data_IF_539279025890
#
_entry.id   IF_539279025890
#
_cell.length_a   1.000
_cell.length_b   1.000
_cell.length_c   1.000
_cell.angle_alpha   90.00
_cell.angle_beta   90.00
_cell.angle_gamma   90.00
#
_symmetry.space_group_name_H-M   'P 1'
#
loop_
_entity.id
_entity.type
_entity.pdbx_description
1 polymer ?
#
# COMPACT_ATOMS: atom_id res chain seq x y z
N UNK A 1 20.40 14.06 21.26
CA UNK A 1 20.19 13.61 20.40
C UNK A 1 20.06 12.39 20.37
N UNK A 2 19.52 11.53 20.53
CA UNK A 2 19.13 10.00 20.12
C UNK A 2 20.43 9.55 19.16
N UNK A 3 21.26 8.68 18.94
CA UNK A 3 22.09 7.91 18.62
C UNK A 3 21.28 7.41 17.21
N UNK A 4 21.72 7.12 16.06
CA UNK A 4 21.33 6.19 14.64
C UNK A 4 21.26 5.04 15.21
N UNK A 5 21.63 4.61 15.70
CA UNK A 5 21.18 3.19 16.75
C UNK A 5 20.55 2.93 17.94
N UNK A 6 20.23 4.54 18.27
CA UNK A 6 19.43 3.62 19.83
C UNK A 6 17.50 4.00 19.03
N UNK A 7 17.98 5.00 18.01
CA UNK A 7 16.53 4.92 17.29
C UNK A 7 16.16 3.73 16.36
N UNK A 8 16.99 2.80 15.84
CA UNK A 8 16.89 1.91 15.28
C UNK A 8 16.68 0.71 16.29
N UNK A 9 17.26 0.24 17.52
CA UNK A 9 17.02 -0.19 18.01
C UNK A 9 15.21 -0.46 19.24
N UNK A 10 15.39 0.88 19.14
CA UNK A 10 13.75 1.36 19.39
C UNK A 10 12.86 0.80 18.68
N UNK A 11 13.44 0.87 17.46
CA UNK A 11 12.31 0.48 16.29
C UNK A 11 12.23 -0.59 16.01
N UNK A 12 13.47 -1.29 15.84
CA UNK A 12 13.23 -2.42 15.88
C UNK A 12 12.16 -3.45 16.93
N UNK A 13 12.57 -2.74 18.11
CA UNK A 13 11.94 -3.05 19.66
C UNK A 13 10.50 -3.07 19.40
N UNK A 14 9.98 -1.41 18.78
CA UNK A 14 8.43 -1.44 18.49
C UNK A 14 7.85 -2.16 17.35
N UNK A 15 9.13 -2.51 16.15
CA UNK A 15 8.53 -3.59 14.90
C UNK A 15 8.12 -4.78 15.56
N UNK A 16 9.17 -5.43 16.23
CA UNK A 16 8.89 -6.34 17.34
C UNK A 16 7.39 -6.60 18.18
N UNK A 17 7.77 -6.01 18.94
CA UNK A 17 6.41 -5.69 19.53
C UNK A 17 5.03 -5.64 19.22
N UNK A 18 4.95 -4.45 18.05
CA UNK A 18 4.08 -4.95 16.87
C UNK A 18 3.94 -5.73 16.07
N UNK A 19 4.93 -6.72 16.26
CA UNK A 19 4.55 -8.62 15.43
C UNK A 19 3.73 -9.51 16.41
N UNK A 20 3.27 -9.16 17.71
CA UNK A 20 2.48 -9.64 18.64
C UNK A 20 1.15 -10.44 18.19
N UNK A 21 0.28 -11.09 18.75
CA UNK A 21 -0.58 -11.61 18.65
C UNK A 21 -1.72 -10.10 17.57
N UNK A 22 -2.76 -11.11 16.76
CA UNK A 22 -3.64 -9.96 16.25
C UNK A 22 -4.96 -10.05 17.37
N UNK A 23 -5.21 -9.36 18.40
CA UNK A 23 -6.31 -9.18 19.12
C UNK A 23 -7.67 -9.77 18.13
N UNK A 24 -8.69 -10.47 19.32
CA UNK A 24 -9.45 -11.34 18.51
C UNK A 24 -10.68 -10.09 17.85
N UNK A 25 -10.69 -9.18 19.21
CA UNK A 25 -11.50 -7.21 18.19
C UNK A 25 -11.11 -7.11 16.86
N UNK A 26 -9.87 -7.31 16.59
CA UNK A 26 -9.74 -6.83 15.15
C UNK A 26 -9.80 -7.43 13.96
N UNK A 27 -10.36 -9.15 14.45
CA UNK A 27 -10.65 -9.99 13.07
C UNK A 27 -12.56 -9.66 12.85
N UNK A 28 -12.72 -9.28 13.96
CA UNK A 28 -14.34 -9.28 14.43
C UNK A 28 -14.44 -7.68 13.54
N UNK A 29 -14.02 -7.11 13.81
CA UNK A 29 -13.76 -5.44 13.23
C UNK A 29 -13.55 -5.59 11.67
N UNK A 30 -12.24 -6.60 11.23
CA UNK A 30 -12.34 -6.73 9.78
C UNK A 30 -13.43 -7.26 9.19
N UNK A 31 -14.17 -7.92 9.43
CA UNK A 31 -15.00 -9.20 9.31
C UNK A 31 -16.54 -7.77 9.20
N UNK A 32 -16.65 -7.37 10.17
CA UNK A 32 -17.71 -6.04 9.91
C UNK A 32 -18.00 -5.47 8.99
N UNK A 33 -15.79 -5.25 8.97
CA UNK A 33 -15.58 -4.00 7.65
C UNK A 33 -16.15 -4.83 6.16
N UNK A 34 -15.94 -6.01 6.25
CA UNK A 34 -15.86 -6.22 4.45
C UNK A 34 -17.57 -7.14 4.49
N UNK A 35 -18.12 -7.47 5.57
CA UNK A 35 -19.21 -7.81 5.50
C UNK A 35 -18.97 -9.81 5.55
N UNK A 36 -18.12 -10.30 6.20
CA UNK A 36 -17.86 -11.12 6.39
C UNK A 36 -18.25 -12.09 7.39
N UNK A 37 -18.82 -13.46 7.67
CA UNK A 37 -19.08 -14.17 8.71
C UNK A 37 -17.72 -14.22 8.62
N UNK A 38 -17.67 -14.59 10.48
CA UNK A 38 -15.92 -14.71 11.03
C UNK A 38 -16.61 -16.55 11.32
N UNK A 39 -15.94 -17.61 10.55
CA UNK A 39 -15.85 -18.75 10.68
C UNK A 39 -14.65 -19.43 11.26
N UNK A 40 -14.80 -20.88 11.68
CA UNK A 40 -13.63 -21.25 12.11
C UNK A 40 -12.43 -21.92 10.59
N UNK A 41 -13.00 -21.44 9.45
CA UNK A 41 -12.17 -21.72 8.47
C UNK A 41 -11.40 -20.29 7.66
N UNK A 42 -12.65 -19.41 8.08
CA UNK A 42 -12.02 -17.99 6.73
C UNK A 42 -11.12 -17.06 8.62
N UNK A 43 -11.34 -17.18 9.45
CA UNK A 43 -11.01 -16.70 10.88
C UNK A 43 -9.11 -16.92 10.21
N UNK A 44 -8.52 -17.83 10.41
CA UNK A 44 -7.05 -18.03 9.98
C UNK A 44 -6.04 -17.39 8.84
N UNK A 45 -7.39 -17.14 8.03
CA UNK A 45 -6.83 -16.23 6.53
C UNK A 45 -6.62 -14.93 7.31
N UNK A 46 -7.93 -14.10 8.05
CA UNK A 46 -7.65 -13.07 7.98
C UNK A 46 -6.90 -12.80 9.34
N UNK A 47 -6.85 -13.66 10.04
CA UNK A 47 -5.71 -13.22 11.22
C UNK A 47 -4.02 -13.47 10.55
N UNK A 48 -3.75 -14.16 9.58
CA UNK A 48 -1.98 -14.26 9.46
C UNK A 48 -2.39 -13.37 8.24
N UNK A 49 -3.40 -12.74 7.34
CA UNK A 49 -3.33 -11.15 6.75
C UNK A 49 -3.09 -10.31 7.39
N UNK A 50 -3.78 -9.73 8.57
CA UNK A 50 -3.90 -8.77 9.41
C UNK A 50 -2.25 -8.97 10.46
N UNK A 51 -1.80 -10.28 10.69
CA UNK A 51 -0.47 -9.72 10.93
C UNK A 51 0.23 -9.55 10.32
N UNK A 52 0.62 -10.44 9.05
CA UNK A 52 1.64 -9.96 7.99
C UNK A 52 1.34 -8.31 7.65
N UNK A 53 0.42 -7.74 7.36
CA UNK A 53 0.37 -6.52 6.42
C UNK A 53 0.76 -5.63 7.83
N UNK A 54 0.28 -5.89 9.50
CA UNK A 54 0.95 -5.23 10.58
C UNK A 54 2.33 -4.90 10.90
N UNK A 55 3.05 -5.83 10.83
CA UNK A 55 4.17 -6.28 11.09
C UNK A 55 5.16 -5.57 10.01
N UNK A 56 5.11 -5.47 8.36
CA UNK A 56 5.28 -5.05 7.38
C UNK A 56 5.22 -3.39 7.41
N UNK A 57 4.01 -2.96 7.40
CA UNK A 57 3.54 -1.85 7.62
C UNK A 57 4.59 -0.89 8.99
N UNK A 58 4.80 -1.84 10.12
CA UNK A 58 4.85 -1.31 11.10
C UNK A 58 6.74 -1.12 11.07
N UNK A 59 7.16 -1.93 10.25
CA UNK A 59 8.60 -1.88 9.83
C UNK A 59 9.14 -0.56 9.04
N UNK A 60 8.11 -0.94 7.77
CA UNK A 60 8.11 0.39 6.77
C UNK A 60 8.14 1.53 7.63
N UNK A 61 7.01 1.88 8.38
CA UNK A 61 6.87 3.01 9.19
C UNK A 61 7.84 3.55 9.69
N UNK A 62 8.38 2.62 10.73
CA UNK A 62 9.74 2.53 11.29
C UNK A 62 10.89 2.96 10.66
N UNK A 63 11.13 2.40 9.63
CA UNK A 63 12.18 2.63 8.60
C UNK A 63 12.20 4.04 8.60
N UNK A 64 10.62 4.47 7.96
CA UNK A 64 11.16 5.90 7.22
C UNK A 64 11.42 6.94 8.25
N UNK A 65 11.13 6.53 9.37
CA UNK A 65 11.34 7.70 10.27
C UNK A 65 12.78 7.71 10.90
N UNK A 66 13.58 6.33 11.25
CA UNK A 66 14.88 6.21 11.22
C UNK A 66 15.28 7.37 10.26
N UNK A 67 15.03 7.15 9.07
CA UNK A 67 16.15 7.72 7.57
C UNK A 67 15.54 9.19 8.01
N UNK A 68 14.43 10.00 7.99
CA UNK A 68 13.91 10.88 8.41
C UNK A 68 14.51 11.67 9.28
N UNK A 69 15.85 10.81 10.34
CA UNK A 69 16.40 11.72 11.10
C UNK A 69 17.96 11.26 11.26
N UNK A 70 18.01 10.30 9.99
CA UNK A 70 19.50 9.82 9.58
C UNK A 70 20.56 10.27 8.61
N UNK A 71 19.66 10.39 7.37
CA UNK A 71 20.32 10.69 6.72
C UNK A 71 19.89 12.00 6.17
N UNK A 72 21.19 12.67 5.43
CA UNK A 72 21.13 14.13 4.84
C UNK A 72 20.19 13.73 3.05
N UNK A 73 20.00 14.68 3.01
CA UNK A 73 18.97 14.96 1.97
C UNK A 73 19.75 14.63 0.61
N UNK A 74 19.54 14.09 -0.74
CA UNK A 74 18.58 13.80 -1.27
C UNK A 74 17.37 12.47 -0.90
N UNK A 75 17.95 11.64 0.06
CA UNK A 75 16.97 10.46 0.22
C UNK A 75 16.38 10.18 1.11
N UNK A 76 15.89 11.42 2.06
CA UNK A 76 15.67 11.25 2.85
C UNK A 76 13.94 10.81 3.31
N UNK A 77 13.77 9.47 3.49
CA UNK A 77 12.28 8.53 3.21
C UNK A 77 11.23 9.16 4.17
N UNK A 78 10.44 10.20 4.01
CA UNK A 78 9.32 10.59 5.09
C UNK A 78 8.65 9.12 5.79
N UNK A 79 8.14 8.96 7.12
CA UNK A 79 7.18 7.65 7.89
C UNK A 79 5.86 7.18 6.57
N UNK A 80 5.15 8.29 6.10
CA UNK A 80 4.30 7.74 4.64
C UNK A 80 5.16 6.88 3.64
N UNK A 81 5.87 7.45 3.09
CA UNK A 81 7.02 6.15 1.92
C UNK A 81 7.30 5.11 2.89
N UNK A 82 7.74 5.39 3.58
CA UNK A 82 8.51 3.93 4.72
C UNK A 82 6.99 2.79 4.90
N UNK A 83 6.23 3.76 5.04
CA UNK A 83 4.76 2.73 5.84
C UNK A 83 4.35 1.98 4.39
N UNK A 84 4.29 2.77 3.40
CA UNK A 84 3.64 2.21 1.96
C UNK A 84 4.77 1.48 1.44
N UNK A 85 6.32 1.55 1.57
CA UNK A 85 6.84 0.63 1.46
C UNK A 85 6.48 -1.06 1.78
N UNK A 86 6.34 -0.62 3.45
CA UNK A 86 5.91 -1.69 3.87
C UNK A 86 4.81 -2.41 3.70
N UNK A 87 3.86 -1.53 3.00
CA UNK A 87 2.64 -2.20 1.78
C UNK A 87 2.50 -3.43 0.71
N UNK A 88 3.91 -2.62 0.37
CA UNK A 88 3.96 -3.39 -0.84
C UNK A 88 5.00 -4.66 0.22
N UNK A 89 5.65 -4.81 0.33
CA UNK A 89 6.25 -5.65 1.35
C UNK A 89 5.96 -6.76 1.86
N UNK A 90 4.41 -6.48 2.58
CA UNK A 90 3.79 -7.43 2.82
C UNK A 90 2.88 -7.89 2.04
N UNK A 91 2.45 -7.12 0.48
CA UNK A 91 2.39 -8.20 -0.23
C UNK A 91 2.75 -9.22 -0.79
N UNK A 92 4.37 -8.73 -1.03
CA UNK A 92 5.41 -9.76 -1.79
C UNK A 92 5.45 -10.91 -0.67
N UNK A 93 5.44 -10.45 0.57
CA UNK A 93 5.68 -11.54 1.51
C UNK A 93 4.44 -12.18 1.62
N UNK A 94 3.05 -11.56 1.52
CA UNK A 94 1.96 -12.54 1.59
C UNK A 94 2.14 -13.82 0.20
N UNK A 95 2.40 -12.71 -1.03
CA UNK A 95 2.77 -13.77 -2.60
C UNK A 95 3.77 -14.80 -2.75
N UNK A 96 4.55 -14.86 -1.74
CA UNK A 96 5.81 -15.19 -1.66
C UNK A 96 5.23 -16.95 -0.67
N UNK A 97 4.14 -17.00 -0.11
CA UNK A 97 4.08 -17.72 0.76
C UNK A 97 2.69 -18.50 0.00
N UNK A 98 3.30 -19.17 -1.23
CA UNK A 98 2.01 -20.02 -1.97
C UNK A 98 1.44 -21.39 -1.38
N UNK A 99 0.45 -21.18 -0.68
CA UNK A 99 0.29 -22.54 -0.27
C UNK A 99 -0.47 -23.36 -1.46
N UNK A 100 0.27 -25.03 -1.67
CA UNK A 100 0.51 -25.77 -2.85
C UNK A 100 -1.04 -26.27 -2.50
N UNK A 101 -2.05 -25.68 -3.30
CA UNK A 101 -3.69 -26.31 -3.24
C UNK A 101 -4.35 -26.74 -4.47
N UNK A 102 -5.30 -27.02 -4.58
CA UNK A 102 -6.25 -27.34 -5.73
C UNK A 102 -7.17 -25.81 -6.17
N UNK A 103 -6.53 -25.58 -7.15
CA UNK A 103 -7.53 -24.13 -7.53
C UNK A 103 -8.26 -24.23 -8.00
N UNK A 104 -9.53 -23.46 -7.70
CA UNK A 104 -10.68 -23.53 -8.15
C UNK A 104 -11.00 -22.82 -9.51
N UNK A 105 -11.22 -23.06 -10.63
CA UNK A 105 -11.90 -22.59 -12.26
C UNK A 105 -12.30 -21.28 -11.69
N UNK A 106 -11.72 -20.18 -11.70
CA UNK A 106 -12.52 -19.41 -12.03
C UNK A 106 -13.28 -17.96 -13.46
N UNK A 107 -14.23 -18.15 -13.99
CA UNK A 107 -14.40 -17.60 -15.00
C UNK A 107 -14.28 -16.39 -15.44
N UNK A 108 -13.68 -15.52 -14.68
CA UNK A 108 -13.48 -14.49 -15.20
C UNK A 108 -12.63 -14.03 -13.29
N UNK A 109 -11.55 -12.51 -13.73
CA UNK A 109 -10.80 -12.01 -12.67
C UNK A 109 -11.57 -11.30 -11.62
N UNK A 110 -11.55 -11.40 -10.32
CA UNK A 110 -12.36 -10.43 -9.86
C UNK A 110 -12.05 -9.25 -9.74
N UNK A 111 -13.15 -8.60 -9.48
CA UNK A 111 -13.47 -7.15 -9.67
C UNK A 111 -12.70 -6.39 -7.73
N UNK A 112 -11.41 -6.41 -7.68
CA UNK A 112 -11.21 -5.82 -6.43
C UNK A 112 -11.30 -4.71 -6.03
N UNK A 113 -11.12 -3.52 -7.30
CA UNK A 113 -11.06 -2.26 -6.84
C UNK A 113 -12.47 -1.28 -7.07
N UNK A 114 -13.30 -0.65 -5.99
CA UNK A 114 -13.92 0.38 -6.43
C UNK A 114 -14.02 1.36 -7.56
N UNK A 115 -14.46 1.88 -7.83
CA UNK A 115 -14.48 2.90 -9.30
C UNK A 115 -13.42 3.93 -8.72
N UNK A 116 -13.75 4.31 -7.17
CA UNK A 116 -12.43 5.61 -6.76
C UNK A 116 -11.12 5.14 -6.78
N UNK A 117 -11.24 3.82 -6.42
CA UNK A 117 -9.57 3.43 -5.91
C UNK A 117 -9.10 3.04 -7.35
N UNK A 118 -9.90 2.78 -8.50
CA UNK A 118 -9.38 2.74 -9.44
C UNK A 118 -8.78 3.93 -10.28
N UNK A 119 -9.19 5.01 -10.28
CA UNK A 119 -9.08 6.23 -10.37
C UNK A 119 -7.75 6.97 -9.38
N UNK A 120 -7.99 6.21 -8.37
CA UNK A 120 -6.57 6.90 -7.99
C UNK A 120 -5.25 5.96 -8.34
N UNK A 121 -5.44 4.89 -8.53
CA UNK A 121 -4.45 3.86 -9.14
C UNK A 121 -3.96 4.90 -10.24
N UNK A 122 -5.37 4.70 -11.14
CA UNK A 122 -4.16 5.30 -12.54
C UNK A 122 -4.26 6.61 -12.70
N UNK A 123 -4.51 7.33 -11.66
CA UNK A 123 -4.18 8.84 -11.62
C UNK A 123 -2.96 9.51 -11.06
N UNK A 124 -2.33 8.29 -10.24
CA UNK A 124 -0.97 7.69 -9.75
C UNK A 124 -0.27 7.75 -10.39
N UNK A 125 -0.60 7.03 -11.40
CA UNK A 125 0.09 6.31 -12.62
C UNK A 125 0.94 7.72 -13.37
N UNK A 126 -0.28 7.91 -14.20
CA UNK A 126 -0.37 9.19 -14.50
C UNK A 126 0.50 10.37 -14.07
N UNK A 127 0.91 10.79 -13.14
CA UNK A 127 1.65 11.62 -12.46
C UNK A 127 2.49 11.66 -12.40
N UNK A 128 2.93 9.67 -11.71
CA UNK A 128 4.35 9.23 -11.75
C UNK A 128 5.19 9.60 -13.19
N UNK A 129 4.30 9.13 -14.33
CA UNK A 129 4.88 9.55 -15.94
C UNK A 129 4.85 10.59 -15.65
N UNK A 130 4.11 12.11 -15.71
CA UNK A 130 4.31 13.18 -16.18
C UNK A 130 5.65 13.78 -14.82
N UNK A 131 5.77 13.12 -13.54
CA UNK A 131 7.01 13.59 -12.84
C UNK A 131 8.50 13.00 -13.54
N UNK A 132 8.27 12.05 -14.07
CA UNK A 132 9.31 11.10 -14.72
C UNK A 132 9.85 12.07 -15.71
N UNK A 133 8.85 12.46 -16.49
CA UNK A 133 8.80 13.34 -18.13
C UNK A 133 9.36 14.37 -17.89
N UNK A 134 9.07 15.42 -16.99
CA UNK A 134 9.21 16.65 -15.91
C UNK A 134 10.78 16.38 -15.81
N UNK A 135 11.55 15.33 -15.04
CA UNK A 135 12.61 15.05 -14.54
C UNK A 135 13.95 14.85 -15.88
N UNK A 136 13.16 14.24 -16.55
CA UNK A 136 13.82 14.07 -18.48
C UNK A 136 14.29 15.31 -18.29
N UNK A 137 12.89 16.16 -18.54
CA UNK A 137 13.21 17.13 -19.14
C UNK A 137 13.97 18.55 -19.41
N UNK A 138 14.15 18.47 -17.58
CA UNK A 138 15.52 19.14 -17.18
C UNK A 138 16.49 18.51 -17.14
N UNK A 139 16.95 17.33 -17.37
CA UNK A 139 17.71 16.44 -17.06
C UNK A 139 18.53 16.92 -18.73
N UNK A 140 17.72 16.99 -19.65
CA UNK A 140 18.20 17.27 -20.93
C UNK A 140 18.66 18.57 -21.07
N UNK A 141 18.08 19.39 -20.55
CA UNK A 141 18.63 20.95 -20.47
C UNK A 141 20.21 21.60 -20.01
N UNK A 142 20.79 20.34 -19.32
CA UNK A 142 21.54 20.24 -18.30
C UNK A 142 21.67 21.08 -17.21
N UNK A 143 20.79 21.39 -16.67
CA UNK A 143 20.41 21.54 -15.44
C UNK A 143 20.13 20.62 -14.18
N UNK A 144 20.51 21.18 -12.71
CA UNK A 144 20.28 19.90 -12.13
C UNK A 144 19.09 19.79 -11.49
N UNK A 145 18.64 18.43 -11.49
CA UNK A 145 17.57 17.77 -11.40
C UNK A 145 17.25 17.86 -10.18
N UNK A 146 16.51 18.99 -9.03
CA UNK A 146 16.20 18.67 -7.76
C UNK A 146 15.34 17.19 -7.59
N UNK A 147 15.65 15.97 -6.94
CA UNK A 147 14.58 15.12 -6.52
C UNK A 147 14.44 14.13 -7.76
N UNK A 148 15.45 13.99 -8.41
CA UNK A 148 15.71 13.33 -9.09
C UNK A 148 15.70 11.14 -9.36
N UNK A 149 16.06 11.40 -7.92
CA UNK A 149 15.99 9.92 -6.87
C UNK A 149 14.84 9.72 -6.76
N UNK A 150 13.95 11.08 -6.37
CA UNK A 150 12.66 10.90 -5.72
C UNK A 150 11.36 10.27 -7.02
N UNK A 151 12.04 10.87 -7.87
CA UNK A 151 11.16 10.94 -9.02
C UNK A 151 11.30 9.16 -9.80
N UNK A 152 12.60 8.80 -9.46
CA UNK A 152 12.70 7.30 -9.97
C UNK A 152 12.59 6.17 -9.33
N UNK A 153 12.67 6.54 -8.00
CA UNK A 153 11.94 5.58 -6.67
C UNK A 153 10.01 5.99 -6.82
N UNK A 154 9.37 7.01 -6.89
CA UNK A 154 7.90 7.15 -7.05
C UNK A 154 7.75 6.23 -8.44
N UNK A 155 8.16 6.15 -9.63
CA UNK A 155 8.21 5.95 -10.63
C UNK A 155 8.03 3.93 -10.84
N UNK A 156 9.12 3.75 -9.57
CA UNK A 156 9.70 2.27 -9.36
C UNK A 156 8.37 1.96 -8.59
N UNK A 157 8.11 2.47 -7.63
CA UNK A 157 6.64 2.01 -6.40
C UNK A 157 5.82 2.05 -7.46
N UNK A 158 5.50 3.28 -8.27
CA UNK A 158 4.08 2.81 -8.66
C UNK A 158 4.06 1.42 -10.17
N UNK A 159 5.39 1.56 -10.43
CA UNK A 159 5.35 0.31 -11.35
C UNK A 159 4.80 -1.32 -10.59
N UNK A 160 5.91 -1.00 -9.63
CA UNK A 160 5.43 -2.31 -8.61
C UNK A 160 4.01 -2.12 -7.98
N UNK A 161 3.61 -1.50 -7.71
CA UNK A 161 1.84 -1.08 -7.25
C UNK A 161 1.30 -2.01 -8.16
N UNK A 162 1.03 -1.51 -9.58
CA UNK A 162 0.33 -1.46 -10.78
C UNK A 162 0.88 -3.28 -10.94
N UNK A 163 1.92 -3.69 -11.19
CA UNK A 163 1.97 -5.18 -10.92
C UNK A 163 1.34 -6.01 -10.14
N UNK A 164 1.60 -5.58 -8.59
CA UNK A 164 1.00 -5.84 -7.17
C UNK A 164 -0.54 -6.25 -7.44
N UNK A 165 -1.30 -4.71 -8.17
CA UNK A 165 -2.55 -4.97 -8.15
C UNK A 165 -3.07 -6.09 -9.33
N UNK A 166 -2.32 -6.14 -10.32
CA UNK A 166 -2.68 -7.17 -11.38
C UNK A 166 -2.10 -8.69 -10.71
N UNK A 167 -1.02 -8.49 -9.78
CA UNK A 167 -0.94 -9.96 -9.64
C UNK A 167 -2.17 -10.61 -8.60
N UNK A 168 -2.86 -9.46 -7.36
CA UNK A 168 -4.01 -10.04 -7.03
C UNK A 168 -4.83 -10.23 -7.23
N UNK A 169 -5.24 -9.62 -8.91
CA UNK A 169 -5.99 -9.80 -9.24
C UNK A 169 -6.19 -11.11 -10.36
N UNK A 170 -4.63 -11.70 -10.71
CA UNK A 170 -4.54 -13.08 -11.49
C UNK A 170 -4.60 -13.94 -10.50
N UNK A 171 -4.29 -13.78 -9.32
CA UNK A 171 -3.87 -15.10 -8.11
C UNK A 171 -4.73 -15.82 -8.11
N UNK A 172 -4.30 -17.32 -8.41
CA UNK A 172 -5.18 -18.49 -8.55
C UNK A 172 -6.59 -18.26 -7.04
N UNK A 173 -7.83 -18.42 -7.17
CA UNK A 173 -8.91 -18.57 -5.83
C UNK A 173 -8.70 -20.46 -5.61
N UNK A 174 -8.19 -20.20 -4.21
CA UNK A 174 -8.58 -21.90 -4.06
C UNK A 174 -9.65 -22.50 -3.96
N UNK A 175 -9.42 -24.39 -3.89
CA UNK A 175 -10.63 -24.77 -4.17
C UNK A 175 -11.25 -24.94 -2.33
N UNK A 176 -11.90 -23.83 -1.57
CA UNK A 176 -12.05 -24.02 -0.51
C UNK A 176 -13.18 -23.54 0.01
N UNK A 177 -14.07 -23.96 0.97
CA UNK A 177 -15.26 -23.65 1.33
C UNK A 177 -15.84 -21.71 0.96
N UNK A 178 -16.76 -21.51 0.98
CA UNK A 178 -17.44 -20.61 0.21
C UNK A 178 -16.68 -18.93 0.99
N UNK A 179 -16.67 -19.18 3.09
CA UNK A 179 -16.61 -18.58 3.60
C UNK A 179 -15.02 -18.23 3.67
N UNK A 180 -14.24 -19.50 3.30
CA UNK A 180 -12.55 -18.88 2.99
C UNK A 180 -12.51 -18.13 1.68
N UNK A 181 -13.03 -18.51 0.60
CA UNK A 181 -12.80 -17.76 -0.25
C UNK A 181 -13.31 -16.56 -0.30
N UNK A 182 -14.53 -15.92 0.08
CA UNK A 182 -14.70 -15.11 0.44
C UNK A 182 -13.87 -13.76 1.27
N UNK A 183 -13.37 -14.69 2.46
CA UNK A 183 -12.47 -13.91 3.21
C UNK A 183 -10.66 -13.67 2.31
N UNK A 184 -10.40 -14.51 1.36
CA UNK A 184 -9.33 -14.23 0.41
C UNK A 184 -9.71 -12.76 -0.22
N UNK A 185 -10.68 -13.15 -1.07
CA UNK A 185 -11.61 -11.96 -2.10
C UNK A 185 -11.16 -10.80 -0.98
N UNK A 186 -11.81 -10.49 0.41
CA UNK A 186 -11.92 -9.27 1.07
C UNK A 186 -10.35 -8.88 1.43
N UNK A 187 -9.69 -9.56 1.65
CA UNK A 187 -8.06 -9.54 1.89
C UNK A 187 -7.29 -8.69 0.77
N UNK A 188 -7.34 -9.64 -0.37
CA UNK A 188 -7.39 -9.14 -2.08
C UNK A 188 -7.73 -7.53 -2.19
N UNK A 189 -9.08 -7.51 -2.23
CA UNK A 189 -9.31 -6.36 -2.04
C UNK A 189 -8.99 -5.04 -1.43
N UNK A 190 -9.09 -5.55 0.09
CA UNK A 190 -8.43 -4.11 1.02
C UNK A 190 -6.73 -3.61 0.68
N UNK A 191 -6.10 -4.55 0.10
CA UNK A 191 -4.90 -4.84 -0.36
C UNK A 191 -4.82 -3.95 -1.82
N UNK A 192 -5.46 -4.17 -2.45
CA UNK A 192 -5.66 -3.88 -4.03
C UNK A 192 -5.76 -1.93 -3.71
N UNK A 193 -7.29 -1.48 -2.57
CA UNK A 193 -7.42 -0.30 -2.28
C UNK A 193 -6.17 0.19 -1.69
N UNK A 194 -5.89 0.20 -0.85
CA UNK A 194 -4.73 0.21 0.10
C UNK A 194 -3.60 0.89 -0.86
N UNK A 195 -3.17 -0.24 -1.93
CA UNK A 195 -2.36 -0.17 -2.84
C UNK A 195 -2.27 1.52 -4.17
N UNK A 196 -3.60 1.06 -4.57
CA UNK A 196 -4.05 2.13 -5.43
C UNK A 196 -4.40 3.44 -4.41
N UNK A 197 -4.82 3.39 -3.02
CA UNK A 197 -4.71 4.96 -2.30
C UNK A 197 -3.13 5.71 -1.93
N UNK A 198 -2.85 4.12 -1.52
CA UNK A 198 -1.38 4.67 -1.35
C UNK A 198 -0.47 5.18 -1.96
N UNK A 199 -0.09 4.66 -3.50
CA UNK A 199 0.07 5.11 -4.55
C UNK A 199 0.07 6.50 -5.09
N UNK A 200 -1.80 6.27 -5.22
CA UNK A 200 -1.83 8.40 -5.20
C UNK A 200 -0.92 9.10 -4.42
N UNK A 201 -1.26 8.66 -3.45
CA UNK A 201 0.05 10.09 -2.44
C UNK A 201 1.18 10.32 -2.70
N UNK A 202 1.73 9.18 -3.06
CA UNK A 202 3.30 9.19 -2.99
C UNK A 202 3.25 9.80 -4.70
N UNK A 203 2.69 9.39 -5.29
CA UNK A 203 3.02 10.20 -7.00
C UNK A 203 2.74 11.12 -6.77
N UNK A 204 1.97 11.85 -6.29
CA UNK A 204 1.35 13.33 -6.13
C UNK A 204 2.45 13.90 -5.25
N UNK A 205 3.31 13.53 -4.44
CA UNK A 205 3.87 13.73 -3.58
C UNK A 205 5.47 14.10 -4.05
N UNK A 206 6.08 12.94 -4.94
CA UNK A 206 6.91 13.22 -5.91
C UNK A 206 6.75 13.57 -6.98
N UNK A 207 5.40 14.34 -7.54
CA UNK A 207 4.79 14.87 -8.66
C UNK A 207 5.28 16.61 -8.01
N UNK A 208 5.03 16.66 -7.01
CA UNK A 208 5.58 17.93 -6.02
C UNK A 208 6.80 18.38 -6.20
N UNK A 209 7.46 17.09 -5.67
CA UNK A 209 9.38 16.99 -5.49
C UNK A 209 9.70 17.27 -6.71
N UNK A 210 8.98 16.61 -7.99
CA UNK A 210 9.45 17.10 -9.36
C UNK A 210 9.02 18.39 -10.05
N UNK A 211 8.54 19.19 -9.43
CA UNK A 211 7.78 20.97 -9.82
C UNK A 211 8.38 21.75 -8.92
N UNK A 212 9.01 21.26 -7.72
CA UNK A 212 9.05 22.30 -7.01
C UNK A 212 9.74 23.54 -8.00
N UNK A 213 9.07 24.49 -8.12
CA UNK A 213 9.97 25.63 -8.23
C UNK A 213 10.04 26.47 -7.11
N UNK A 214 11.02 27.57 -6.91
CA UNK A 214 11.35 28.19 -6.27
C UNK A 214 10.47 29.18 -5.80
N UNK A 215 9.20 29.63 -6.44
CA UNK A 215 8.43 30.40 -6.40
C UNK A 215 7.04 30.29 -5.17
N UNK A 216 6.82 28.66 -4.76
CA UNK A 216 6.03 28.15 -4.35
C UNK A 216 6.80 27.59 -2.67
N UNK A 217 6.82 28.31 -1.94
CA UNK A 217 7.80 28.28 -0.93
C UNK A 217 6.92 26.72 0.44
N UNK A 218 7.90 26.62 1.28
CA UNK A 218 7.33 25.48 2.20
C UNK A 218 6.16 25.39 2.48
N UNK A 219 5.70 26.32 3.01
CA UNK A 219 4.53 26.14 3.26
C UNK A 219 3.26 25.97 2.61
N UNK A 220 3.05 26.15 0.77
CA UNK A 220 2.25 25.57 0.06
C UNK A 220 2.02 24.01 0.04
N UNK A 221 3.75 23.59 0.18
CA UNK A 221 3.93 22.35 -0.55
C UNK A 221 3.29 21.95 0.73
N UNK A 222 3.33 21.98 2.28
CA UNK A 222 3.17 21.69 3.18
C UNK A 222 1.36 21.79 3.46
N UNK A 223 0.74 22.73 3.44
CA UNK A 223 -0.93 23.17 3.29
C UNK A 223 -1.61 21.77 2.35
N UNK A 224 -0.75 21.96 1.03
CA UNK A 224 -2.02 21.03 0.07
C UNK A 224 -1.30 19.46 0.58
N UNK A 225 -0.12 19.23 0.96
CA UNK A 225 0.65 17.96 0.95
C UNK A 225 -0.44 17.01 1.71
N UNK A 226 -0.17 17.74 3.10
CA UNK A 226 -0.63 17.86 4.68
C UNK A 226 -2.46 17.03 4.38
N UNK A 227 -3.34 17.39 3.46
CA UNK A 227 -4.60 17.08 3.43
C UNK A 227 -4.84 16.23 2.96
N UNK A 228 -4.09 16.43 1.30
CA UNK A 228 -4.03 15.01 0.74
C UNK A 228 -3.32 13.99 1.18
N UNK A 229 -2.62 14.10 1.79
CA UNK A 229 -1.84 12.73 2.34
C UNK A 229 -3.10 12.50 3.46
N UNK A 230 -3.61 12.94 3.87
CA UNK A 230 -4.63 12.47 5.23
C UNK A 230 -6.39 12.18 4.40
N UNK A 231 -6.69 12.63 3.25
CA UNK A 231 -7.54 12.56 2.61
C UNK A 231 -7.57 11.08 1.63
N UNK A 232 -6.20 10.81 1.31
CA UNK A 232 -6.02 9.69 0.64
C UNK A 232 -5.45 8.33 1.63
N UNK A 233 -5.57 8.86 2.72
CA UNK A 233 -4.93 7.89 4.22
C UNK A 233 -6.46 7.20 4.32
N UNK A 234 -7.28 8.44 4.70
CA UNK A 234 -8.90 8.28 5.14
C UNK A 234 -9.43 7.41 3.91
N UNK A 235 -9.24 7.79 2.48
CA UNK A 235 -9.93 7.12 1.75
C UNK A 235 -9.30 4.84 1.42
N UNK A 236 -8.00 5.32 1.66
CA UNK A 236 -7.00 4.07 1.88
C UNK A 236 -7.85 2.99 2.98
N UNK A 237 -8.09 3.41 3.96
CA UNK A 237 -8.99 3.26 4.88
C UNK A 237 -10.43 3.05 5.48
N UNK A 238 -11.33 3.57 4.66
CA UNK A 238 -12.60 3.44 4.35
C UNK A 238 -13.00 2.06 3.99
N UNK A 239 -14.25 1.76 4.52
CA UNK A 239 -14.48 0.32 4.35
C UNK A 239 -15.02 0.59 2.67
N UNK A 240 -14.40 -0.53 2.15
CA UNK A 240 -15.02 -1.14 0.58
C UNK A 240 -15.29 -2.48 0.84
N UNK A 241 -16.77 -2.27 0.97
CA UNK A 241 -17.18 -3.96 0.76
C UNK A 241 -17.21 -3.74 -0.75
N UNK A 242 -16.73 -5.34 -0.59
CA UNK A 242 -16.69 -5.88 -1.87
C UNK A 242 -18.78 -6.20 -2.21
N UNK A 243 -19.02 -5.62 -2.95
CA UNK A 243 -19.98 -6.49 -3.95
C UNK A 243 -20.15 -7.43 -4.36
N UNK A 244 -19.85 -8.80 -3.70
CA UNK A 244 -19.69 -10.04 -4.16
C UNK A 244 -20.51 -10.52 -4.93
N UNK A 245 -21.03 -9.98 -6.08
CA UNK A 245 -22.20 -10.64 -6.79
C UNK A 245 -22.96 -11.69 -6.48
N UNK A 246 -24.37 -12.08 -6.35
CA UNK A 246 -24.87 -12.93 -5.87
C UNK A 246 -23.92 -14.20 -6.59
N UNK A 247 -23.85 -14.71 -5.48
CA UNK A 247 -23.28 -16.53 -5.35
C UNK A 247 -24.46 -16.98 -6.93
N UNK A 248 -23.87 -17.65 -7.41
CA UNK A 248 -24.29 -18.14 -8.68
C UNK A 248 -24.84 -19.22 -7.78
N UNK A 249 -26.00 -19.26 -8.09
CA UNK A 249 -26.93 -20.77 -7.20
C UNK A 249 -27.02 -22.10 -8.07
N UNK A 250 -26.02 -22.71 -7.17
CA UNK A 250 -25.56 -23.77 -7.91
C UNK A 250 -27.01 -24.60 -8.33
N UNK A 251 -26.36 -25.35 -9.96
CA UNK A 251 -27.99 -25.66 -10.31
C UNK A 251 -28.85 -27.02 -9.79
#
# INVERSE_FOLDING_TARGET
MLSLAATAVLMAFAAWYWSGPVHPQRISLFARRQALAVTPGAEPVVRRYLRTTRMWRASGLAAGLVLLTGLPDPLTLDPFSGWFLGVLGAELAIGARREPGPVAAAPAPPRLLSPQARSFLYGGAALSVLGLLAGIGVAVTGRPVPGLPWTVMTAAVTGGTLLLVRSLRLRPIPAAPADVVAAVLATRSRSAHTLATGNAVLAFAGALAAVSLPVWGDLVTGLVSLPLTVAAFLAGTRQWAITVGPAATPP
#
